data_IF_067598779627
#
_entry.id   IF_067598779627
#
_cell.length_a   1.000
_cell.length_b   1.000
_cell.length_c   1.000
_cell.angle_alpha   90.00
_cell.angle_beta   90.00
_cell.angle_gamma   90.00
#
_symmetry.space_group_name_H-M   'P 1'
#
loop_
_entity.id
_entity.type
_entity.pdbx_description
1 polymer ?
#
# COMPACT_ATOMS: atom_id res chain seq x y z
N UNK A 1 16.03 6.31 21.13
CA UNK A 1 14.61 6.14 21.13
C UNK A 1 14.03 5.65 19.94
N UNK A 2 14.04 4.31 19.67
CA UNK A 2 13.58 3.69 17.93
C UNK A 2 12.76 4.22 17.24
N UNK A 3 12.99 4.63 16.27
CA UNK A 3 12.01 5.55 15.13
C UNK A 3 11.38 4.95 14.27
N UNK A 4 10.90 3.40 15.16
CA UNK A 4 9.85 2.68 14.43
C UNK A 4 8.50 3.49 13.82
N UNK A 5 8.12 3.40 12.77
CA UNK A 5 6.63 4.19 12.32
C UNK A 5 5.63 3.07 11.96
N UNK A 6 5.37 2.52 12.85
CA UNK A 6 4.25 2.21 13.26
C UNK A 6 2.80 2.33 13.42
N UNK A 7 2.80 3.01 12.03
CA UNK A 7 1.47 3.67 11.84
C UNK A 7 0.77 2.84 10.80
N UNK A 8 -0.70 2.35 11.68
CA UNK A 8 -1.66 1.60 10.97
C UNK A 8 -2.07 2.25 9.67
N UNK A 9 -2.01 1.37 8.35
CA UNK A 9 -3.09 1.85 7.24
C UNK A 9 -4.75 1.81 7.69
N UNK A 10 -4.97 3.11 7.13
CA UNK A 10 -6.40 3.26 8.12
C UNK A 10 -7.40 2.04 7.47
N UNK A 11 -8.65 1.64 8.07
CA UNK A 11 -9.22 0.84 7.85
C UNK A 11 -10.14 0.68 6.29
N UNK A 12 -10.28 1.47 5.85
CA UNK A 12 -11.04 2.14 4.57
C UNK A 12 -10.36 2.02 3.49
N UNK A 13 -8.79 1.79 3.56
CA UNK A 13 -8.01 1.72 2.58
C UNK A 13 -8.07 0.35 2.32
N UNK A 14 -7.28 -0.50 3.69
CA UNK A 14 -7.36 -1.93 3.50
C UNK A 14 -8.71 -2.91 2.77
N UNK A 15 -9.85 -2.17 2.83
CA UNK A 15 -10.90 -2.40 2.29
C UNK A 15 -11.24 -2.82 1.11
N UNK A 16 -10.32 -1.73 0.50
CA UNK A 16 -10.20 -1.02 -0.95
C UNK A 16 -9.13 -1.90 -1.54
N UNK A 17 -8.31 -2.36 -0.65
CA UNK A 17 -7.00 -3.04 -1.30
C UNK A 17 -7.53 -4.78 -1.31
N UNK A 18 -8.31 -5.10 -0.10
CA UNK A 18 -9.01 -6.36 0.10
C UNK A 18 -9.66 -6.48 -1.36
N UNK A 19 -10.76 -5.07 -1.13
CA UNK A 19 -11.89 -5.61 -2.67
C UNK A 19 -11.31 -5.82 -4.00
N UNK A 20 -10.45 -4.79 -4.05
CA UNK A 20 -9.35 -4.38 -5.46
C UNK A 20 -8.82 -5.19 -6.18
N UNK A 21 -7.82 -5.95 -4.86
CA UNK A 21 -6.64 -6.21 -5.32
C UNK A 21 -6.60 -7.83 -4.29
N UNK A 22 -7.52 -7.67 -3.70
CA UNK A 22 -7.60 -9.34 -2.34
C UNK A 22 -6.46 -9.38 -2.13
N UNK A 23 -6.06 -8.73 -1.59
CA UNK A 23 -4.77 -7.98 -0.40
C UNK A 23 -4.77 -9.04 0.74
N UNK A 24 -4.56 -10.04 1.62
CA UNK A 24 -4.91 -10.41 2.84
C UNK A 24 -4.01 -10.33 3.90
N UNK A 25 -2.80 -10.49 2.95
CA UNK A 25 -1.37 -10.60 4.23
C UNK A 25 -0.61 -9.18 4.25
N UNK A 26 -0.27 -8.51 5.33
CA UNK A 26 0.33 -7.60 5.42
C UNK A 26 2.20 -8.37 5.49
N UNK A 27 3.11 -7.90 4.74
CA UNK A 27 4.15 -8.53 4.99
C UNK A 27 5.22 -7.59 5.79
N UNK A 28 4.52 -6.34 6.40
CA UNK A 28 5.58 -6.05 7.26
C UNK A 28 5.20 -5.78 8.67
N UNK A 29 3.37 -6.18 8.71
CA UNK A 29 3.04 -6.00 10.15
C UNK A 29 3.43 -7.18 10.75
N UNK A 30 4.05 -6.91 12.25
CA UNK A 30 4.04 -8.11 12.93
C UNK A 30 2.86 -9.04 13.69
N UNK A 31 1.84 -8.14 14.42
CA UNK A 31 0.86 -8.23 15.06
C UNK A 31 -0.72 -7.67 15.13
N UNK A 32 -0.36 -6.74 14.02
CA UNK A 32 -2.05 -6.20 13.97
C UNK A 32 -1.90 -5.59 12.62
N UNK A 33 -2.80 -6.21 11.93
CA UNK A 33 -3.27 -5.22 10.58
C UNK A 33 -4.63 -4.42 10.62
N UNK A 34 -5.07 -3.68 10.46
CA UNK A 34 -6.47 -2.84 10.16
C UNK A 34 -7.27 -4.05 9.14
N UNK A 35 -8.53 -4.55 9.15
CA UNK A 35 -9.51 -4.27 8.79
C UNK A 35 -9.32 -5.98 7.68
N UNK A 36 -9.29 -7.17 7.80
CA UNK A 36 -9.28 -8.33 7.14
C UNK A 36 -8.00 -9.02 6.51
N UNK A 37 -7.19 -7.94 6.95
CA UNK A 37 -5.53 -8.83 6.60
C UNK A 37 -5.19 -9.52 7.70
N UNK A 38 -4.03 -10.30 7.40
CA UNK A 38 -3.44 -11.05 8.37
C UNK A 38 -2.01 -10.71 8.59
N UNK A 39 -1.04 -10.88 9.91
CA UNK A 39 0.08 -10.15 9.76
C UNK A 39 0.84 -11.07 9.13
N UNK A 40 1.52 -10.97 8.56
CA UNK A 40 2.82 -11.73 7.96
C UNK A 40 3.75 -12.70 9.27
N UNK A 41 4.00 -13.82 9.43
CA UNK A 41 4.76 -14.25 10.53
C UNK A 41 6.24 -14.81 10.28
N UNK A 42 6.83 -13.84 9.22
CA UNK A 42 8.18 -13.95 8.61
C UNK A 42 8.80 -12.74 8.50
N UNK A 43 9.81 -12.64 8.44
CA UNK A 43 10.58 -10.98 8.36
C UNK A 43 10.42 -10.92 6.72
N UNK A 44 9.49 -10.00 6.34
CA UNK A 44 9.12 -9.57 4.77
C UNK A 44 10.46 -8.93 3.66
N UNK A 45 11.24 -8.83 4.87
CA UNK A 45 12.87 -8.03 4.04
C UNK A 45 13.39 -9.15 3.34
N UNK A 46 13.11 -10.41 4.07
CA UNK A 46 14.58 -11.97 3.38
C UNK A 46 13.53 -12.88 3.44
N UNK A 47 12.05 -12.93 3.19
CA UNK A 47 11.02 -13.72 2.62
C UNK A 47 10.71 -13.60 1.62
N UNK A 48 10.46 -14.53 0.95
CA UNK A 48 9.16 -14.89 -0.26
C UNK A 48 7.42 -14.41 0.15
N UNK A 49 7.14 -13.06 -0.42
CA UNK A 49 5.88 -13.03 -0.30
C UNK A 49 4.81 -13.85 -0.36
N UNK A 50 3.93 -13.96 -0.24
CA UNK A 50 2.20 -14.73 -0.57
C UNK A 50 2.24 -13.76 -1.95
N UNK A 51 1.07 -14.70 -2.56
CA UNK A 51 0.53 -14.24 -3.76
C UNK A 51 -0.65 -13.05 -3.06
N UNK A 52 -0.60 -12.30 -3.77
CA UNK A 52 -1.70 -10.90 -3.31
C UNK A 52 -1.17 -10.51 -1.85
N UNK A 53 -0.19 -9.85 -1.68
CA UNK A 53 0.42 -9.36 -0.49
C UNK A 53 0.18 -7.98 -0.71
N UNK A 54 0.10 -7.63 0.77
CA UNK A 54 0.30 -6.00 0.97
C UNK A 54 1.49 -5.53 1.57
N UNK A 55 1.95 -4.38 1.63
CA UNK A 55 3.34 -4.01 2.40
C UNK A 55 2.94 -1.81 3.05
N UNK A 56 2.93 -2.27 4.12
CA UNK A 56 3.28 -0.31 4.41
C UNK A 56 4.55 -0.74 4.70
N UNK A 57 5.53 -0.51 4.82
CA UNK A 57 6.92 -0.49 5.43
C UNK A 57 7.12 0.88 5.98
N UNK A 58 7.43 0.82 7.01
CA UNK A 58 8.17 2.10 7.53
C UNK A 58 8.93 2.78 6.93
N UNK A 59 8.57 4.24 6.05
CA UNK A 59 8.99 4.87 5.24
C UNK A 59 10.79 5.49 5.53
N UNK A 60 11.24 5.57 6.36
CA UNK A 60 12.55 5.63 6.55
C UNK A 60 13.78 4.66 6.21
N UNK A 61 12.71 3.12 5.77
CA UNK A 61 13.40 1.55 5.36
C UNK A 61 12.72 1.72 3.62
N UNK A 62 12.50 3.03 3.09
CA UNK A 62 11.86 2.52 1.78
C UNK A 62 12.84 1.70 0.62
N UNK A 63 13.98 2.00 0.94
CA UNK A 63 14.71 1.32 -0.14
C UNK A 63 15.41 0.25 -0.17
N UNK A 64 14.72 -0.40 0.99
CA UNK A 64 15.19 -1.79 1.45
C UNK A 64 14.09 -2.97 0.97
N UNK A 65 12.81 -2.12 1.58
CA UNK A 65 11.40 -2.48 1.16
C UNK A 65 11.01 -2.67 -0.51
N UNK A 66 11.72 -1.26 -1.24
CA UNK A 66 11.15 -1.33 -2.51
C UNK A 66 12.30 -2.45 -3.46
N UNK A 67 13.27 -2.86 -2.87
CA UNK A 67 14.29 -3.96 -3.18
C UNK A 67 13.79 -5.62 -2.78
N UNK A 68 12.92 -5.45 -2.00
CA UNK A 68 12.35 -6.91 -1.56
C UNK A 68 11.17 -6.86 -2.21
N UNK A 69 10.27 -6.04 -2.50
CA UNK A 69 9.09 -6.28 -3.49
C UNK A 69 9.52 -6.49 -4.84
N UNK A 70 10.93 -5.58 -5.52
CA UNK A 70 11.04 -5.77 -6.61
C UNK A 70 11.84 -7.63 -6.83
N UNK A 71 11.98 -7.99 -5.84
CA UNK A 71 12.62 -9.74 -5.92
C UNK A 71 11.85 -10.20 -6.31
N UNK A 72 10.31 -9.62 -5.32
CA UNK A 72 8.68 -10.94 -5.19
C UNK A 72 8.04 -10.74 -6.65
N UNK A 73 8.14 -11.10 -7.45
CA UNK A 73 7.38 -11.12 -8.99
C UNK A 73 6.06 -11.71 -8.77
N UNK A 74 5.17 -11.80 -7.56
CA UNK A 74 4.00 -12.11 -7.35
C UNK A 74 3.23 -10.72 -6.93
N UNK A 75 1.89 -10.57 -7.34
CA UNK A 75 1.32 -9.70 -6.96
C UNK A 75 1.09 -9.51 -5.49
N UNK A 76 1.45 -8.01 -5.83
CA UNK A 76 1.29 -7.19 -4.40
C UNK A 76 1.35 -5.62 -4.37
N UNK A 77 0.63 -5.11 -3.45
CA UNK A 77 0.43 -3.43 -3.13
C UNK A 77 1.08 -3.11 -2.03
N UNK A 78 2.17 -1.99 -2.42
CA UNK A 78 2.91 -1.35 -1.45
C UNK A 78 2.52 0.25 -1.70
N UNK A 79 2.18 0.61 0.08
CA UNK A 79 2.10 1.71 -0.06
C UNK A 79 3.29 2.89 0.41
N UNK A 80 4.00 3.92 -0.08
CA UNK A 80 4.81 4.19 0.17
C UNK A 80 4.65 5.85 0.08
N UNK A 81 5.63 6.93 0.54
CA UNK A 81 5.42 8.15 0.31
C UNK A 81 6.24 8.55 -1.15
N UNK A 82 5.31 9.62 -1.64
CA UNK A 82 5.38 10.26 -2.85
C UNK A 82 6.81 11.27 -2.85
N UNK A 83 7.81 10.17 -2.92
CA UNK A 83 9.03 10.56 -3.12
C UNK A 83 9.56 10.27 -4.21
N UNK A 84 9.33 11.52 -5.64
CA UNK A 84 9.75 11.53 -6.84
C UNK A 84 11.42 11.62 -6.85
N UNK A 85 11.69 12.02 -6.01
CA UNK A 85 13.08 12.68 -6.12
C UNK A 85 14.19 11.36 -5.95
N UNK A 86 13.44 10.04 -5.24
CA UNK A 86 14.05 9.00 -4.62
C UNK A 86 14.76 7.65 -5.44
N UNK A 87 15.83 7.44 -5.33
CA UNK A 87 15.71 6.38 -6.66
C UNK A 87 14.70 5.15 -7.05
N UNK A 88 14.59 4.79 -5.72
CA UNK A 88 13.80 3.87 -5.12
C UNK A 88 12.29 3.87 -5.80
N UNK A 89 11.84 5.01 -5.42
CA UNK A 89 10.78 5.14 -6.20
C UNK A 89 10.81 5.03 -8.13
N UNK A 90 11.81 5.51 -8.25
CA UNK A 90 11.64 5.17 -10.00
C UNK A 90 11.76 3.86 -10.38
N UNK A 91 12.38 2.84 -9.41
CA UNK A 91 12.65 1.85 -9.89
C UNK A 91 11.39 1.19 -9.55
N UNK A 92 10.37 1.21 -8.57
CA UNK A 92 9.19 0.88 -8.58
C UNK A 92 8.49 1.17 -9.51
N UNK A 93 8.49 1.99 -9.86
CA UNK A 93 7.73 3.15 -10.80
C UNK A 93 7.74 2.65 -12.29
N UNK A 94 8.66 2.55 -13.02
CA UNK A 94 9.32 1.57 -14.21
C UNK A 94 8.69 0.45 -13.96
N UNK A 95 8.16 -0.27 -12.92
CA UNK A 95 7.80 -1.63 -13.02
C UNK A 95 6.61 -1.94 -12.86
N UNK A 96 6.05 -0.97 -11.92
CA UNK A 96 4.63 -1.27 -11.19
C UNK A 96 3.69 -0.15 -11.83
N UNK A 97 2.16 -0.45 -11.76
CA UNK A 97 1.03 0.75 -11.20
C UNK A 97 1.09 1.91 -10.34
N UNK A 98 0.99 3.06 -10.66
CA UNK A 98 1.51 4.13 -9.76
C UNK A 98 0.33 4.17 -9.18
N UNK A 99 -0.85 4.16 -8.47
CA UNK A 99 -2.36 5.07 -7.95
C UNK A 99 -1.73 6.28 -6.93
N UNK A 100 -2.27 7.55 -7.38
CA UNK A 100 -2.53 8.19 -6.42
C UNK A 100 -3.78 9.16 -6.12
N UNK A 101 -3.87 8.30 -4.63
CA UNK A 101 -5.03 8.56 -3.71
C UNK A 101 -5.15 10.34 -3.87
N UNK A 102 -6.11 10.73 -4.07
CA UNK A 102 -7.47 11.84 -4.63
C UNK A 102 -7.29 12.38 -2.91
N UNK A 103 -7.18 11.98 -1.98
CA UNK A 103 -7.03 12.61 -0.68
C UNK A 103 -5.61 12.05 -0.08
N UNK A 104 -5.18 12.82 1.39
CA UNK A 104 -4.24 12.68 1.66
C UNK A 104 -4.50 11.15 3.30
N UNK A 105 -3.61 10.24 3.22
CA UNK A 105 -3.87 9.16 3.76
C UNK A 105 -3.58 9.82 5.52
N UNK A 106 -4.58 9.81 6.01
CA UNK A 106 -4.38 9.85 7.49
C UNK A 106 -4.02 8.35 8.54
N UNK A 107 -2.86 8.35 8.92
CA UNK A 107 -2.50 6.82 9.47
C UNK A 107 -2.92 6.87 10.62
N UNK A 108 -3.18 5.67 11.10
CA UNK A 108 -3.77 5.05 12.51
C UNK A 108 -2.52 5.02 13.53
N UNK A 109 -3.36 5.62 14.97
CA UNK A 109 -1.77 4.34 15.91
C UNK A 109 -2.58 3.43 16.29
N UNK A 110 -1.96 2.61 17.18
CA UNK A 110 -2.27 1.31 17.58
C UNK A 110 -3.84 1.54 18.68
N UNK A 111 -4.04 2.89 18.84
CA UNK A 111 -5.63 3.17 18.92
C UNK A 111 -6.49 3.45 18.18
N UNK A 112 -6.19 3.41 17.60
CA UNK A 112 -7.37 3.72 16.27
C UNK A 112 -7.28 5.38 15.99
N UNK A 113 -6.39 6.16 16.80
CA UNK A 113 -6.44 7.53 16.67
C UNK A 113 -5.63 7.88 15.16
N UNK A 114 -5.82 9.28 14.85
CA UNK A 114 -5.41 9.60 13.48
C UNK A 114 -3.97 10.29 13.76
N UNK A 115 -3.19 10.08 12.61
CA UNK A 115 -1.41 10.04 13.07
C UNK A 115 -1.68 10.91 11.68
N UNK A 116 0.10 11.56 11.66
CA UNK A 116 0.16 12.57 10.29
C UNK A 116 -0.33 12.17 9.21
N UNK A 117 -0.65 13.08 8.59
CA UNK A 117 -1.02 12.79 7.34
C UNK A 117 0.45 13.08 6.21
N UNK A 118 0.30 11.96 5.23
CA UNK A 118 1.79 11.52 4.64
C UNK A 118 1.18 12.18 3.11
N UNK A 119 1.89 12.69 2.01
CA UNK A 119 1.89 12.55 0.65
C UNK A 119 2.08 10.99 0.34
N UNK A 120 1.29 10.31 0.17
CA UNK A 120 1.48 8.58 -0.04
C UNK A 120 1.37 8.22 -1.82
N UNK A 121 1.84 7.29 -2.09
CA UNK A 121 1.50 6.99 -3.41
C UNK A 121 1.28 5.28 -2.94
N UNK A 122 0.49 4.22 -4.12
CA UNK A 122 0.01 2.98 -3.77
C UNK A 122 0.90 2.55 -5.25
N UNK A 123 2.08 1.71 -5.16
CA UNK A 123 2.59 0.96 -6.10
C UNK A 123 1.87 -0.44 -5.89
N UNK A 124 1.34 -0.91 -7.49
CA UNK A 124 0.57 -2.70 -7.21
C UNK A 124 1.48 -3.04 -8.36
N UNK A 125 2.24 -3.98 -8.31
CA UNK A 125 3.27 -5.02 -9.11
C UNK A 125 2.16 -5.57 -10.17
N UNK A 126 2.81 -6.24 -11.31
CA UNK A 126 1.67 -6.13 -13.02
C UNK A 126 1.66 -7.28 -13.03
N UNK A 127 0.89 -8.57 -11.98
CA UNK A 127 0.22 -9.49 -11.79
C UNK A 127 -1.45 -9.18 -11.42
N UNK A 128 -1.46 -8.05 -11.07
CA UNK A 128 -2.67 -7.51 -10.85
C UNK A 128 -3.54 -7.52 -12.26
N UNK A 129 -3.34 -7.58 -13.66
CA UNK A 129 -4.46 -7.38 -14.89
C UNK A 129 -4.03 -7.91 -16.21
N UNK A 130 -5.05 -8.70 -16.92
CA UNK A 130 -5.63 -8.65 -17.86
C UNK A 130 -7.23 -8.16 -18.11
N UNK A 131 -7.49 -7.86 -16.99
CA UNK A 131 -9.02 -7.94 -17.08
C UNK A 131 -9.20 -5.69 -16.58
N UNK A 132 -8.68 -5.55 -15.36
CA UNK A 132 -9.30 -4.21 -15.03
C UNK A 132 -8.70 -2.75 -15.36
N UNK A 133 -7.42 -2.55 -15.82
CA UNK A 133 -7.32 -1.17 -16.85
C UNK A 133 -8.37 -0.86 -17.23
N UNK A 134 -9.20 -1.39 -17.72
CA UNK A 134 -10.58 -0.48 -18.04
C UNK A 134 -11.29 -0.18 -16.84
N UNK A 135 -11.57 -0.69 -15.84
CA UNK A 135 -12.70 -0.41 -14.60
C UNK A 135 -12.15 0.44 -13.37
N UNK A 136 -10.83 0.68 -13.22
CA UNK A 136 -10.37 0.73 -12.23
C UNK A 136 -10.22 2.88 -12.37
N UNK A 137 -9.36 3.25 -13.66
CA UNK A 137 -9.52 4.70 -13.83
C UNK A 137 -11.06 5.58 -13.51
N UNK A 138 -11.85 4.38 -14.14
CA UNK A 138 -13.33 5.18 -14.00
C UNK A 138 -14.20 4.79 -12.95
N UNK A 139 -13.67 4.40 -11.81
CA UNK A 139 -14.37 4.22 -10.74
C UNK A 139 -14.11 5.31 -9.49
N UNK A 140 -12.70 5.62 -9.18
CA UNK A 140 -11.82 6.26 -8.83
C UNK A 140 -12.79 8.03 -8.79
N UNK A 141 -12.72 8.00 -10.12
CA UNK A 141 -13.16 9.27 -11.03
C UNK A 141 -14.76 10.06 -9.82
N UNK A 142 -15.58 8.80 -10.04
CA UNK A 142 -16.95 8.98 -10.32
C UNK A 142 -17.44 8.82 -8.98
N UNK A 143 -16.57 8.19 -7.86
CA UNK A 143 -17.95 8.55 -6.90
C UNK A 143 -17.44 9.12 -5.65
N UNK A 144 -16.73 10.21 -6.01
CA UNK A 144 -16.76 11.53 -5.66
C UNK A 144 -17.27 12.87 -6.30
N UNK A 145 -17.32 12.33 -7.83
CA UNK A 145 -18.83 13.72 -8.45
C UNK A 145 -20.02 13.40 -7.62
N UNK A 146 -20.49 12.46 -6.80
CA UNK A 146 -21.93 12.69 -6.69
C UNK A 146 -22.61 12.67 -4.96
N UNK A 147 -21.05 13.81 -4.64
CA UNK A 147 -21.36 13.59 -3.05
C UNK A 147 -21.05 15.19 -3.09
N UNK A 148 -20.79 15.79 -3.28
CA UNK A 148 -20.66 17.39 -3.93
C UNK A 148 -22.05 18.05 -4.77
N UNK A 149 -23.48 17.67 -5.19
CA UNK A 149 -23.99 17.83 -5.12
C UNK A 149 -25.57 17.31 -4.08
N UNK A 150 -25.83 18.02 -3.42
CA UNK A 150 -26.45 18.63 -2.27
C UNK A 150 -26.67 19.47 -1.60
#
# INVERSE_FOLDING_TARGET
>A
MSGYQNWRTPGWLCDHLVSEFGCRVDVTSREFCAHGMKPWPHDGLTTAWPDRAFANPPFNAMGEWAAAALRNKKRWAMIAPASVSARWFHNLADQCMVFLPDVRIAYEDETGRARPDRDSVIFVWPGFYARTIATLGLRLVRDNYKKGET
#
